data_IF_423521789759
#
_entry.id   IF_423521789759
#
_cell.length_a   1.000
_cell.length_b   1.000
_cell.length_c   1.000
_cell.angle_alpha   90.00
_cell.angle_beta   90.00
_cell.angle_gamma   90.00
#
_symmetry.space_group_name_H-M   'P 1'
#
loop_
_entity.id
_entity.type
_entity.pdbx_description
1 polymer ?
#
# COMPACT_ATOMS: atom_id res chain seq x y z
N UNK A 1 -13.72 -11.84 15.35
CA UNK A 1 -14.72 -12.28 15.14
C UNK A 1 -15.60 -11.05 14.25
N UNK A 2 -15.83 -10.02 15.32
CA UNK A 2 -16.72 -8.92 14.78
C UNK A 2 -16.61 -8.05 13.39
N UNK A 3 -15.12 -8.20 13.19
CA UNK A 3 -14.26 -7.71 11.93
C UNK A 3 -14.87 -8.88 10.80
N UNK A 4 -14.59 -10.22 11.33
CA UNK A 4 -14.75 -11.27 9.61
C UNK A 4 -16.08 -10.80 9.54
N UNK A 5 -16.96 -10.72 10.64
CA UNK A 5 -18.51 -11.06 10.26
C UNK A 5 -18.85 -9.65 8.99
N UNK A 6 -18.41 -8.33 9.62
CA UNK A 6 -18.63 -7.37 8.63
C UNK A 6 -17.99 -7.88 7.42
N UNK A 7 -16.61 -8.51 7.01
CA UNK A 7 -16.14 -8.55 5.66
C UNK A 7 -16.65 -9.53 5.29
N UNK A 8 -17.29 -10.77 5.57
CA UNK A 8 -17.93 -11.45 4.99
C UNK A 8 -19.62 -10.69 4.50
N UNK A 9 -19.72 -10.20 5.19
CA UNK A 9 -21.26 -9.37 5.15
C UNK A 9 -20.98 -8.59 3.91
N UNK A 10 -20.05 -7.80 3.56
CA UNK A 10 -19.60 -7.21 2.74
C UNK A 10 -19.26 -7.81 1.33
N UNK A 11 -18.57 -9.03 1.43
CA UNK A 11 -18.45 -9.81 -0.04
C UNK A 11 -19.65 -9.98 -0.30
N UNK A 12 -20.79 -10.64 0.22
CA UNK A 12 -22.06 -11.17 -0.11
C UNK A 12 -22.69 -9.76 -0.89
N UNK A 13 -22.81 -8.78 -1.01
CA UNK A 13 -23.04 -7.29 -1.20
C UNK A 13 -22.46 -6.44 -2.21
N UNK A 14 -21.15 -6.50 -2.39
CA UNK A 14 -20.69 -5.77 -3.38
C UNK A 14 -19.40 -6.91 -4.32
N UNK A 15 -19.75 -8.38 -4.18
CA UNK A 15 -18.89 -9.23 -5.32
C UNK A 15 -17.51 -9.31 -4.60
N UNK A 16 -17.10 -7.91 -4.29
CA UNK A 16 -15.43 -7.65 -4.04
C UNK A 16 -15.37 -9.05 -2.26
N UNK A 17 -14.06 -9.49 -2.97
CA UNK A 17 -13.77 -10.73 -1.56
C UNK A 17 -13.02 -9.88 -0.45
N UNK A 18 -12.68 -10.16 0.57
CA UNK A 18 -12.51 -9.65 1.75
C UNK A 18 -10.82 -9.66 1.68
N UNK A 19 -10.38 -10.97 0.78
CA UNK A 19 -8.74 -10.52 0.00
C UNK A 19 -9.00 -9.47 -1.12
N UNK A 20 -9.46 -9.13 -1.72
CA UNK A 20 -9.36 -8.37 -2.71
C UNK A 20 -9.55 -6.84 -1.75
N UNK A 21 -10.62 -6.26 -1.09
CA UNK A 21 -10.48 -5.61 -0.09
C UNK A 21 -9.14 -5.12 0.90
N UNK A 22 -8.77 -6.08 1.54
CA UNK A 22 -7.38 -6.12 2.14
C UNK A 22 -6.15 -5.58 1.15
N UNK A 23 -6.24 -6.05 0.38
CA UNK A 23 -5.06 -5.52 -0.86
C UNK A 23 -5.41 -4.11 -1.41
N UNK A 24 -6.57 -3.81 -1.18
CA UNK A 24 -6.43 -2.85 -2.16
C UNK A 24 -6.51 -1.44 -0.56
N UNK A 25 -6.47 -2.04 0.92
CA UNK A 25 -6.22 -0.96 1.90
C UNK A 25 -4.92 -0.98 1.63
N UNK A 26 -3.85 -2.33 1.75
CA UNK A 26 -2.42 -2.35 1.89
C UNK A 26 -1.77 -1.40 0.55
N UNK A 27 -2.49 -1.28 0.03
CA UNK A 27 -2.06 -0.55 -1.75
C UNK A 27 -1.80 0.76 -0.89
N UNK A 28 -3.32 0.84 -0.60
CA UNK A 28 -3.98 2.71 -0.29
C UNK A 28 -2.88 3.39 0.68
N UNK A 29 -2.27 2.57 1.63
CA UNK A 29 -1.32 2.88 2.81
C UNK A 29 -0.69 2.91 2.22
N UNK A 30 0.32 2.16 1.37
CA UNK A 30 1.64 2.31 0.67
C UNK A 30 2.09 3.66 -0.40
N UNK A 31 0.58 3.99 -1.05
CA UNK A 31 0.21 4.75 -1.79
C UNK A 31 0.62 6.43 -0.96
N UNK A 32 0.22 6.21 -0.09
CA UNK A 32 0.20 7.49 1.00
C UNK A 32 1.65 7.63 1.52
N UNK A 33 2.23 6.59 2.22
CA UNK A 33 3.56 6.46 2.60
C UNK A 33 4.14 6.87 1.80
N UNK A 34 4.74 6.84 0.19
CA UNK A 34 5.65 6.70 -0.96
C UNK A 34 5.31 8.19 -1.50
N UNK A 35 4.44 8.92 -1.12
CA UNK A 35 3.93 10.39 -1.16
C UNK A 35 4.81 10.93 0.03
N UNK A 36 4.11 10.62 1.39
CA UNK A 36 4.52 11.40 2.18
C UNK A 36 6.00 11.38 2.20
N UNK A 37 6.71 10.40 2.15
CA UNK A 37 8.52 9.98 2.09
C UNK A 37 9.40 10.94 1.16
N UNK A 38 8.10 11.45 -0.55
CA UNK A 38 8.70 12.56 -1.09
C UNK A 38 9.10 13.82 0.13
N UNK A 39 8.14 13.97 1.06
CA UNK A 39 8.30 15.29 1.83
C UNK A 39 9.25 15.24 2.66
N UNK A 40 9.10 14.48 3.26
CA UNK A 40 10.47 13.89 4.12
C UNK A 40 11.70 13.73 3.57
N UNK A 41 11.91 12.90 2.73
CA UNK A 41 13.31 12.83 1.89
C UNK A 41 13.71 14.31 1.63
N UNK A 42 13.13 15.51 1.18
CA UNK A 42 13.41 16.56 0.79
C UNK A 42 13.54 17.65 2.46
N UNK A 43 12.93 17.32 3.35
CA UNK A 43 13.10 18.16 4.97
C UNK A 43 14.64 17.55 4.87
N UNK A 44 15.22 15.99 5.03
CA UNK A 44 16.56 15.65 4.99
C UNK A 44 17.84 16.25 4.01
N UNK A 45 17.47 16.35 2.62
CA UNK A 45 18.13 17.28 1.86
C UNK A 45 18.70 18.39 2.77
N UNK A 46 17.45 19.48 2.45
CA UNK A 46 17.62 20.77 3.28
C UNK A 46 18.00 20.88 4.27
N UNK A 47 18.01 19.72 4.94
CA UNK A 47 18.91 19.42 6.76
C UNK A 47 20.18 19.49 6.60
N UNK A 48 20.77 18.80 5.12
CA UNK A 48 22.20 17.59 5.05
C UNK A 48 22.29 16.92 5.90
N UNK A 49 21.10 16.28 5.82
CA UNK A 49 21.07 14.87 6.33
C UNK A 49 21.03 14.04 5.63
N UNK A 50 22.15 13.57 5.23
CA UNK A 50 22.58 12.64 3.68
C UNK A 50 21.94 11.00 4.26
N UNK A 51 22.01 10.76 5.54
CA UNK A 51 21.65 9.41 6.14
C UNK A 51 20.29 9.17 5.87
N UNK A 52 19.41 10.40 6.96
CA UNK A 52 18.39 10.20 6.71
C UNK A 52 17.32 10.04 4.46
N UNK A 53 18.12 11.19 4.22
CA UNK A 53 17.65 11.01 2.75
C UNK A 53 17.94 9.52 1.43
N UNK A 54 19.11 9.12 2.17
CA UNK A 54 19.08 7.72 1.81
C UNK A 54 18.54 6.72 2.20
N UNK A 55 17.69 6.54 3.19
CA UNK A 55 17.30 5.53 4.14
C UNK A 55 15.73 5.98 3.81
N UNK A 56 15.19 7.26 3.02
CA UNK A 56 14.06 7.46 3.04
C UNK A 56 13.98 7.39 1.20
N UNK A 57 14.93 7.55 0.15
CA UNK A 57 15.35 6.72 -1.07
C UNK A 57 14.90 5.21 -1.13
N UNK A 58 15.81 4.61 -0.42
CA UNK A 58 15.77 3.22 -0.25
C UNK A 58 14.22 2.93 0.21
N UNK A 59 13.67 3.41 1.12
CA UNK A 59 12.44 2.94 1.54
C UNK A 59 11.44 3.24 0.30
N UNK A 60 11.88 4.60 0.20
CA UNK A 60 10.18 4.86 -1.36
C UNK A 60 10.75 3.56 -2.37
N UNK A 61 11.85 3.13 -2.92
CA UNK A 61 12.20 2.27 -3.72
C UNK A 61 11.32 0.85 -3.50
N UNK A 62 11.16 0.52 -2.43
CA UNK A 62 10.81 -1.36 -1.83
C UNK A 62 9.58 -1.06 -1.61
N UNK A 63 9.19 0.18 -1.38
CA UNK A 63 7.53 0.09 -1.46
C UNK A 63 6.91 0.37 -2.54
N UNK A 64 7.35 0.97 -3.86
CA UNK A 64 7.21 1.29 -4.99
C UNK A 64 7.36 -0.46 -5.51
N UNK A 65 8.09 -1.41 -5.52
CA UNK A 65 8.03 -3.04 -5.84
C UNK A 65 7.16 -3.10 -5.26
N UNK A 66 6.80 -3.08 -3.83
CA UNK A 66 5.67 -3.93 -3.14
C UNK A 66 4.44 -3.38 -3.70
N UNK A 67 3.89 -2.59 -4.08
CA UNK A 67 2.84 -1.64 -4.57
C UNK A 67 2.34 -2.29 -6.13
N UNK A 68 3.56 -2.46 -6.81
CA UNK A 68 3.74 -3.28 -8.10
C UNK A 68 3.22 -4.51 -8.31
N UNK A 69 3.67 -5.51 -7.19
CA UNK A 69 3.21 -6.55 -6.65
C UNK A 69 2.06 -6.76 -6.10
N UNK A 70 1.00 -6.22 -5.11
CA UNK A 70 0.27 -5.41 -4.81
C UNK A 70 -1.01 -5.40 -5.99
N UNK A 71 -0.64 -4.78 -6.60
CA UNK A 71 -1.32 -4.76 -7.72
C UNK A 71 -1.68 -5.55 -8.63
N UNK A 72 -0.83 -6.50 -8.70
CA UNK A 72 -1.04 -7.46 -9.82
C UNK A 72 -1.69 -8.96 -8.90
N UNK A 73 -1.43 -8.88 -7.57
CA UNK A 73 -2.18 -9.77 -7.35
C UNK A 73 -3.63 -9.33 -6.94
N UNK A 74 -4.05 -8.02 -7.14
CA UNK A 74 -5.41 -7.48 -6.48
C UNK A 74 -6.11 -7.77 -8.04
N UNK A 75 -5.21 -7.55 -9.55
CA UNK A 75 -5.89 -7.89 -10.82
C UNK A 75 -6.56 -8.94 -10.78
N UNK A 76 -5.58 -10.02 -10.02
CA UNK A 76 -5.68 -11.61 -10.45
C UNK A 76 -6.66 -11.90 -9.29
N UNK A 77 -7.20 -11.60 -8.04
CA UNK A 77 -8.51 -11.37 -7.33
C UNK A 77 -9.60 -10.97 -7.92
N UNK A 78 -9.74 -9.68 -9.00
CA UNK A 78 -10.68 -9.22 -9.26
C UNK A 78 -11.10 -9.70 -10.55
N UNK A 79 -10.50 -10.45 -11.40
CA UNK A 79 -10.77 -11.05 -12.56
C UNK A 79 -11.79 -12.66 -12.35
N UNK A 80 -11.50 -13.10 -11.21
CA UNK A 80 -11.83 -14.20 -10.69
C UNK A 80 -10.90 -15.41 -12.28
N UNK A 81 -9.72 -16.13 -10.89
CA UNK A 81 -9.73 -17.95 -11.42
C UNK A 81 -11.13 -18.34 -11.16
#
# INVERSE_FOLDING_TARGET
MANETKKQQSEGLTGISNIAYDLMVVLSNKLEGIAAIEEYRQDAVDTGDSDCAALFERIQRQDRESVDELRSHLVRHLQGT
#
